data_IF_507617370975
#
_entry.id   IF_507617370975
#
_cell.length_a   1.000
_cell.length_b   1.000
_cell.length_c   1.000
_cell.angle_alpha   90.00
_cell.angle_beta   90.00
_cell.angle_gamma   90.00
#
_symmetry.space_group_name_H-M   'P 1'
#
loop_
_entity.id
_entity.type
_entity.pdbx_description
1 polymer ?
#
# COMPACT_ATOMS: atom_id res chain seq x y z
N UNK A 1 14.39 15.29 -14.28
CA UNK A 1 12.91 13.84 -13.80
C UNK A 1 13.03 14.05 -12.56
N UNK A 2 13.62 14.67 -11.20
CA UNK A 2 13.84 14.49 -9.91
C UNK A 2 12.69 14.41 -9.77
N UNK A 3 12.17 15.88 -10.00
CA UNK A 3 10.70 15.83 -9.05
C UNK A 3 9.35 14.74 -9.44
N UNK A 4 9.50 14.32 -10.65
CA UNK A 4 8.12 13.52 -10.80
C UNK A 4 8.68 11.97 -10.40
N UNK A 5 9.74 11.77 -9.92
CA UNK A 5 10.06 10.50 -9.36
C UNK A 5 9.96 10.60 -8.12
N UNK A 6 10.44 11.79 -7.52
CA UNK A 6 9.93 11.97 -5.85
C UNK A 6 8.42 11.88 -5.80
N UNK A 7 7.76 12.76 -6.32
CA UNK A 7 6.11 12.59 -6.38
C UNK A 7 5.95 11.42 -6.50
N UNK A 8 5.89 10.51 -7.47
CA UNK A 8 5.43 9.07 -7.58
C UNK A 8 5.90 8.09 -6.24
N UNK A 9 6.86 8.60 -5.74
CA UNK A 9 7.46 7.64 -4.09
C UNK A 9 7.08 8.36 -3.26
N UNK A 10 7.05 9.31 -3.16
CA UNK A 10 6.26 10.09 -1.67
C UNK A 10 5.40 9.51 -1.47
N UNK A 11 4.08 9.39 -2.65
CA UNK A 11 2.55 9.40 -2.70
C UNK A 11 2.07 8.17 -3.59
N UNK A 12 2.40 6.82 -3.15
CA UNK A 12 2.38 5.33 -4.01
C UNK A 12 0.77 5.18 -3.59
N UNK A 13 -0.46 5.02 -4.40
CA UNK A 13 -1.35 4.51 -4.30
C UNK A 13 -1.45 2.72 -4.98
N UNK A 14 -1.49 2.50 -3.89
CA UNK A 14 -1.67 0.42 -3.79
C UNK A 14 -3.31 -0.54 -4.27
N UNK A 15 -3.56 -1.15 -4.48
CA UNK A 15 -4.74 -1.95 -5.01
C UNK A 15 -3.97 -3.37 -4.58
N UNK A 16 -4.23 -3.93 -3.79
CA UNK A 16 -4.13 -5.29 -3.18
C UNK A 16 -4.92 -6.25 -4.21
N UNK A 17 -4.22 -7.18 -4.82
CA UNK A 17 -4.93 -7.80 -5.64
C UNK A 17 -4.70 -9.35 -5.43
N UNK A 18 -5.83 -10.42 -4.79
CA UNK A 18 -6.06 -11.53 -4.55
C UNK A 18 -6.56 -12.54 -5.67
N UNK A 19 -5.44 -13.69 -6.43
CA UNK A 19 -6.07 -14.29 -6.99
C UNK A 19 -5.54 -15.43 -6.58
N UNK A 20 -6.27 -16.20 -5.62
CA UNK A 20 -6.32 -17.52 -5.08
C UNK A 20 -5.57 -17.91 -3.79
N UNK A 21 -5.35 -16.46 -2.96
CA UNK A 21 -4.13 -17.35 -2.04
C UNK A 21 -5.05 -17.51 -0.55
N UNK A 22 -4.12 -18.47 0.60
CA UNK A 22 -4.31 -18.55 1.54
C UNK A 22 -4.89 -17.95 2.53
N UNK A 23 -5.17 -16.07 2.56
CA UNK A 23 -5.25 -14.83 3.23
C UNK A 23 -4.16 -14.80 4.49
N UNK A 24 -3.37 -15.48 4.38
CA UNK A 24 -1.64 -15.37 5.18
C UNK A 24 -1.83 -13.70 4.55
N UNK A 25 -1.20 -13.09 3.55
CA UNK A 25 -0.89 -12.24 2.94
C UNK A 25 -1.88 -10.99 3.37
N UNK A 26 -2.77 -11.30 3.04
CA UNK A 26 -3.99 -10.54 2.84
C UNK A 26 -4.37 -9.80 4.54
N UNK A 27 -3.84 -10.67 5.39
CA UNK A 27 -3.80 -10.49 7.16
C UNK A 27 -3.22 -9.41 6.82
N UNK A 28 -1.86 -9.99 6.60
CA UNK A 28 -0.09 -8.95 6.95
C UNK A 28 -0.58 -7.87 6.09
N UNK A 29 -0.94 -7.24 4.90
CA UNK A 29 -1.69 -6.33 4.38
C UNK A 29 -2.34 -5.20 5.35
N UNK A 30 -3.60 -5.97 6.01
CA UNK A 30 -4.39 -5.28 6.73
C UNK A 30 -3.39 -4.94 7.91
N UNK A 31 -2.79 -5.62 8.34
CA UNK A 31 -2.02 -5.32 9.56
C UNK A 31 -0.80 -4.37 9.49
N UNK A 32 -0.01 -3.78 8.19
CA UNK A 32 0.75 -3.25 8.18
C UNK A 32 0.12 -1.66 7.78
N UNK A 33 -1.39 -1.73 7.72
CA UNK A 33 -2.04 -0.34 8.31
C UNK A 33 -2.49 -0.33 9.78
N UNK A 34 -1.98 -1.24 10.56
CA UNK A 34 -2.44 -0.63 12.03
C UNK A 34 -1.51 -0.03 12.65
N UNK A 35 -1.75 0.51 13.50
CA UNK A 35 -1.10 1.83 14.22
C UNK A 35 0.27 1.23 14.43
N UNK A 36 0.60 -0.29 14.57
CA UNK A 36 1.94 -0.17 14.86
C UNK A 36 2.99 -0.30 13.72
N UNK A 37 2.71 -0.71 12.30
CA UNK A 37 3.51 -0.69 11.01
C UNK A 37 3.08 0.02 9.97
N UNK A 38 1.89 1.42 10.46
CA UNK A 38 1.47 2.50 9.69
C UNK A 38 2.07 2.88 8.48
N UNK A 39 1.45 2.59 7.41
CA UNK A 39 2.37 2.74 5.92
C UNK A 39 1.18 3.82 5.53
N UNK A 40 0.62 4.60 6.07
CA UNK A 40 0.36 5.88 5.46
C UNK A 40 0.57 6.60 5.81
N UNK A 41 1.80 6.55 7.15
CA UNK A 41 2.50 7.72 7.44
C UNK A 41 3.64 7.98 6.28
N UNK A 42 3.78 6.90 5.59
CA UNK A 42 5.10 6.82 4.27
C UNK A 42 4.10 7.50 2.98
N UNK A 43 3.12 7.81 2.84
CA UNK A 43 1.83 8.67 1.87
C UNK A 43 1.02 7.68 0.71
N UNK A 44 1.72 6.06 1.77
CA UNK A 44 0.73 4.82 0.83
C UNK A 44 -0.61 4.98 0.94
N UNK A 45 -1.39 4.69 -0.19
CA UNK A 45 -2.84 4.57 0.09
C UNK A 45 -3.42 3.58 -0.62
N UNK A 46 -4.02 2.79 0.11
CA UNK A 46 -4.95 1.98 -0.54
C UNK A 46 -6.38 2.36 -1.15
N UNK A 47 -6.19 2.01 -2.66
CA UNK A 47 -7.44 2.12 -3.39
C UNK A 47 -7.92 0.96 -3.54
N UNK A 48 -9.25 0.67 -3.82
CA UNK A 48 -10.21 -0.33 -4.70
C UNK A 48 -10.41 -0.52 -6.33
N UNK A 49 -10.28 0.62 -6.72
CA UNK A 49 -10.68 0.97 -8.17
C UNK A 49 -8.91 0.94 -9.26
N UNK A 50 -8.86 -0.28 -9.84
CA UNK A 50 -8.09 0.72 -10.76
C UNK A 50 -7.74 1.42 -11.58
#
# INVERSE_FOLDING_TARGET
MRLISWARSSSPWVLHFNSGSCNGCDIEIVASRAPKYDLERFGILFKGSP
#
